data_IF_354232380708
#
_entry.id   IF_354232380708
#
_cell.length_a   1.000
_cell.length_b   1.000
_cell.length_c   1.000
_cell.angle_alpha   90.00
_cell.angle_beta   90.00
_cell.angle_gamma   90.00
#
_symmetry.space_group_name_H-M   'P 1'
#
loop_
_entity.id
_entity.type
_entity.pdbx_description
1 polymer ?
#
# COMPACT_ATOMS: atom_id res chain seq x y z
N UNK A 1 3.65 24.01 36.94
CA UNK A 1 5.36 23.02 36.63
C UNK A 1 5.91 24.35 36.24
N UNK A 2 7.07 23.86 36.77
CA UNK A 2 8.43 25.05 36.11
C UNK A 2 9.03 24.37 35.43
N UNK A 3 9.46 24.77 34.12
CA UNK A 3 10.45 24.31 33.06
C UNK A 3 11.76 24.79 33.66
N UNK A 4 12.89 23.75 34.63
CA UNK A 4 14.50 24.04 34.91
C UNK A 4 15.33 24.33 33.52
N UNK A 5 15.20 25.31 33.22
CA UNK A 5 16.04 25.27 32.66
C UNK A 5 17.58 25.09 33.11
N UNK A 6 17.83 23.67 32.77
CA UNK A 6 19.26 23.34 33.68
C UNK A 6 20.32 23.28 32.66
N UNK A 7 21.24 23.74 32.56
CA UNK A 7 22.54 24.11 32.22
C UNK A 7 22.70 23.56 31.08
N UNK A 8 23.55 23.28 30.04
CA UNK A 8 23.93 22.84 28.97
C UNK A 8 25.13 22.57 29.32
N UNK A 9 25.44 22.04 30.17
CA UNK A 9 27.01 21.14 30.60
C UNK A 9 26.82 19.73 31.08
N UNK A 10 27.34 19.35 30.10
CA UNK A 10 28.00 17.87 30.61
C UNK A 10 27.12 16.72 30.73
N UNK A 11 25.85 16.42 29.54
CA UNK A 11 25.30 14.93 30.28
C UNK A 11 25.70 14.53 28.41
N UNK A 12 26.07 12.93 28.39
CA UNK A 12 26.41 12.54 26.98
C UNK A 12 24.73 11.64 26.41
N UNK A 13 23.85 12.66 27.22
CA UNK A 13 22.52 12.26 26.31
C UNK A 13 22.29 13.00 24.97
N UNK A 14 21.90 12.22 23.68
CA UNK A 14 21.60 12.44 22.78
C UNK A 14 20.02 13.01 22.70
N UNK A 15 19.79 14.15 22.50
CA UNK A 15 18.67 15.28 22.91
C UNK A 15 17.88 14.81 21.53
N UNK A 16 16.61 14.83 21.78
CA UNK A 16 15.49 14.27 20.62
C UNK A 16 15.54 15.79 19.85
N UNK A 17 15.66 16.07 18.95
CA UNK A 17 15.69 17.11 18.47
C UNK A 17 14.52 17.14 16.67
N UNK A 18 13.64 16.74 16.94
CA UNK A 18 12.72 16.85 15.66
C UNK A 18 12.86 17.33 14.76
N UNK A 19 13.38 19.14 14.76
CA UNK A 19 13.07 19.65 13.42
C UNK A 19 14.54 19.39 12.54
N UNK A 20 15.48 19.11 13.52
CA UNK A 20 16.66 18.53 12.86
C UNK A 20 16.74 17.21 12.51
N UNK A 21 16.06 16.09 12.83
CA UNK A 21 15.87 15.05 12.52
C UNK A 21 15.15 15.13 11.01
N UNK A 22 14.04 15.76 11.35
CA UNK A 22 13.00 16.38 9.76
C UNK A 22 13.71 16.92 8.63
N UNK A 23 14.49 18.16 9.06
CA UNK A 23 15.40 18.17 8.16
C UNK A 23 16.64 17.47 7.85
N UNK A 24 17.28 16.67 8.01
CA UNK A 24 18.30 15.82 8.00
C UNK A 24 17.90 14.78 6.87
N UNK A 25 16.55 14.37 7.33
CA UNK A 25 15.74 13.26 6.56
C UNK A 25 15.22 13.90 5.22
N UNK A 26 15.16 15.18 4.93
CA UNK A 26 14.76 15.43 3.54
C UNK A 26 15.93 16.41 2.95
N UNK A 27 17.12 16.08 3.79
CA UNK A 27 18.52 16.61 2.51
C UNK A 27 18.81 15.47 1.68
N UNK A 28 19.06 16.24 0.64
CA UNK A 28 20.04 15.82 -0.59
C UNK A 28 20.96 15.20 -0.67
N UNK A 29 21.46 13.72 -1.12
CA UNK A 29 21.99 12.52 -0.98
C UNK A 29 23.70 13.56 -1.20
N UNK A 30 23.66 14.62 -1.94
CA UNK A 30 25.08 15.42 -1.70
C UNK A 30 25.08 15.85 -0.14
N UNK A 31 24.57 16.79 0.09
CA UNK A 31 24.26 17.43 1.51
C UNK A 31 24.43 16.52 2.69
N UNK A 32 23.63 15.64 2.72
CA UNK A 32 23.79 14.53 3.43
C UNK A 32 25.74 14.00 3.59
N UNK A 33 26.08 13.68 2.18
CA UNK A 33 27.70 13.64 2.65
C UNK A 33 28.72 14.36 2.76
N UNK A 34 28.21 15.57 2.54
CA UNK A 34 29.02 16.55 3.24
C UNK A 34 28.86 16.81 4.94
N UNK A 35 27.55 16.86 5.35
CA UNK A 35 27.03 16.30 6.75
C UNK A 35 27.53 15.18 7.57
N UNK A 36 27.77 13.87 6.71
CA UNK A 36 28.63 12.86 7.19
C UNK A 36 30.44 13.21 7.35
N UNK A 37 31.01 13.63 6.23
CA UNK A 37 32.43 14.04 6.44
C UNK A 37 32.33 15.08 7.75
N UNK A 38 31.78 15.99 8.12
CA UNK A 38 31.63 16.62 9.12
C UNK A 38 31.16 16.23 10.38
N UNK A 39 31.01 14.75 10.76
CA UNK A 39 30.20 14.25 11.91
C UNK A 39 29.10 15.15 12.26
N UNK A 40 28.32 16.05 11.94
CA UNK A 40 27.31 16.17 12.34
C UNK A 40 25.97 15.78 11.95
N UNK A 41 25.78 14.80 11.24
CA UNK A 41 25.19 13.98 11.24
C UNK A 41 24.07 13.55 12.69
N UNK A 42 22.72 13.72 12.65
CA UNK A 42 22.53 12.99 13.83
C UNK A 42 22.58 11.43 13.17
N UNK A 43 22.56 10.47 13.99
CA UNK A 43 22.18 8.75 13.88
C UNK A 43 20.90 9.02 15.13
N UNK A 44 20.17 8.14 13.89
CA UNK A 44 18.76 8.00 14.39
C UNK A 44 18.06 6.48 14.44
N UNK A 45 18.29 6.16 16.05
CA UNK A 45 18.13 4.70 15.85
C UNK A 45 16.98 4.51 16.47
N UNK A 46 15.46 5.65 16.71
CA UNK A 46 14.66 5.40 16.82
C UNK A 46 13.91 4.12 15.90
N UNK A 47 13.01 3.40 16.29
CA UNK A 47 12.09 2.26 15.31
C UNK A 47 10.84 3.01 15.86
N UNK A 48 9.66 3.09 14.68
CA UNK A 48 8.36 2.72 15.15
C UNK A 48 7.58 1.63 15.66
N UNK A 49 7.06 1.37 16.45
CA UNK A 49 6.33 -0.01 16.43
C UNK A 49 4.91 0.30 15.90
N UNK A 50 5.37 -0.41 14.50
CA UNK A 50 3.75 -0.85 13.82
C UNK A 50 2.80 -1.36 14.18
N UNK A 51 2.64 -2.06 14.85
CA UNK A 51 1.84 -3.42 15.53
C UNK A 51 1.07 -2.95 16.74
N UNK A 52 1.26 -2.14 17.33
CA UNK A 52 0.70 -1.18 18.42
C UNK A 52 -1.20 -1.38 18.19
N UNK A 53 -1.67 -1.51 18.77
CA UNK A 53 -3.07 -1.39 18.79
C UNK A 53 -3.86 -0.41 19.12
N UNK A 54 -3.22 0.63 19.72
CA UNK A 54 -3.57 2.05 19.88
C UNK A 54 -3.45 2.84 18.61
N UNK A 55 -2.78 2.70 18.03
CA UNK A 55 -2.32 3.01 16.50
C UNK A 55 -3.30 2.82 15.41
N UNK A 56 -3.98 1.59 15.63
CA UNK A 56 -4.43 0.63 14.33
C UNK A 56 -5.54 1.79 13.51
N UNK A 57 -6.23 2.72 13.91
CA UNK A 57 -6.75 4.03 13.68
C UNK A 57 -6.63 4.17 12.15
N UNK A 58 -4.97 4.77 11.91
CA UNK A 58 -3.70 4.73 11.71
C UNK A 58 -4.24 4.38 10.09
N UNK A 59 -4.20 2.85 10.24
CA UNK A 59 -4.66 2.22 9.09
C UNK A 59 -5.99 2.22 8.62
N UNK A 60 -6.54 2.07 9.17
CA UNK A 60 -8.03 1.76 9.23
C UNK A 60 -9.09 2.66 8.54
N UNK A 61 -8.58 4.14 9.27
CA UNK A 61 -9.68 5.00 9.04
C UNK A 61 -9.31 6.39 8.38
N UNK A 62 -10.41 6.74 7.21
CA UNK A 62 -9.60 8.01 6.49
C UNK A 62 -9.33 8.80 7.28
N UNK A 63 -9.55 9.20 8.29
CA UNK A 63 -9.46 10.43 8.85
C UNK A 63 -7.99 10.82 9.37
N UNK A 64 -7.37 9.63 9.35
CA UNK A 64 -5.67 9.75 10.12
C UNK A 64 -4.84 8.89 8.80
N UNK A 65 -5.48 9.38 7.80
CA UNK A 65 -4.62 9.38 6.73
C UNK A 65 -3.49 10.24 6.23
N UNK A 66 -2.24 9.99 5.68
CA UNK A 66 -0.97 10.77 5.67
C UNK A 66 -1.13 11.00 4.11
N UNK A 67 -1.37 12.25 3.94
CA UNK A 67 -1.37 12.57 2.61
C UNK A 67 -0.31 13.57 2.38
N UNK A 68 0.75 13.27 1.26
CA UNK A 68 1.77 14.47 0.92
C UNK A 68 1.29 15.44 0.51
N UNK A 69 0.66 15.60 0.17
CA UNK A 69 -0.25 17.18 -0.21
C UNK A 69 -0.74 18.03 0.99
N UNK A 70 -0.77 17.94 2.08
CA UNK A 70 -0.61 18.61 3.59
C UNK A 70 0.37 18.88 3.85
N UNK A 71 0.63 20.20 4.20
CA UNK A 71 1.65 21.24 4.73
C UNK A 71 2.37 20.69 5.65
N UNK A 72 1.77 19.83 6.84
CA UNK A 72 1.93 19.01 8.05
C UNK A 72 2.57 17.60 7.53
N UNK A 73 2.50 17.27 6.35
CA UNK A 73 3.30 15.90 5.86
C UNK A 73 4.78 16.39 6.27
N UNK A 74 5.43 15.49 6.81
CA UNK A 74 6.53 15.14 7.44
C UNK A 74 7.47 14.46 6.74
N UNK A 75 7.93 14.21 5.36
CA UNK A 75 8.51 12.74 5.25
C UNK A 75 9.72 12.14 5.98
N UNK A 76 9.16 11.48 7.03
CA UNK A 76 10.40 10.87 7.96
C UNK A 76 10.80 9.25 7.62
N UNK A 77 11.51 8.33 8.13
CA UNK A 77 11.71 7.36 8.08
C UNK A 77 10.49 6.71 8.78
N UNK A 78 10.44 7.03 9.88
CA UNK A 78 8.94 6.45 10.69
C UNK A 78 7.46 6.47 10.01
N UNK A 79 7.46 7.89 9.32
CA UNK A 79 5.98 8.17 8.18
C UNK A 79 6.20 7.21 6.91
N UNK A 80 7.49 6.99 6.85
CA UNK A 80 7.59 5.73 5.41
C UNK A 80 7.06 4.19 5.89
N UNK A 81 7.80 4.21 7.29
CA UNK A 81 7.48 2.77 7.57
C UNK A 81 5.99 2.60 7.86
N UNK A 82 5.23 3.63 8.26
CA UNK A 82 3.79 3.44 8.48
C UNK A 82 2.98 3.32 7.20
N UNK A 83 3.84 3.66 6.23
CA UNK A 83 3.02 4.02 4.77
C UNK A 83 3.13 2.68 4.40
N UNK A 84 4.32 1.84 3.80
CA UNK A 84 4.49 0.52 4.20
C UNK A 84 3.76 -0.31 4.31
N UNK A 85 3.59 -0.30 5.73
CA UNK A 85 3.01 -1.16 6.11
C UNK A 85 1.24 -1.06 6.27
N UNK A 86 0.80 0.13 5.67
CA UNK A 86 -0.63 0.64 5.21
C UNK A 86 -0.05 -0.22 3.68
N UNK A 87 0.51 0.10 3.21
CA UNK A 87 0.31 -1.07 1.42
C UNK A 87 0.24 -2.33 1.82
N UNK A 88 0.79 -2.74 2.36
CA UNK A 88 1.18 -3.96 3.19
C UNK A 88 -0.28 -4.83 3.34
N UNK A 89 -0.68 -3.89 4.37
CA UNK A 89 -2.36 -4.33 4.52
C UNK A 89 -3.04 -3.94 3.17
N UNK A 90 -3.47 -3.29 2.63
CA UNK A 90 -4.08 -2.93 1.54
C UNK A 90 -3.98 -4.07 0.24
N UNK A 91 -2.69 -5.04 0.32
CA UNK A 91 -2.49 -5.69 -0.73
C UNK A 91 -2.66 -7.31 -0.29
N UNK A 92 -2.82 -7.28 1.10
CA UNK A 92 -3.51 -8.01 1.86
C UNK A 92 -4.94 -8.71 1.45
N UNK A 93 -5.46 -7.46 2.19
CA UNK A 93 -6.78 -7.03 1.56
C UNK A 93 -7.62 -7.50 0.41
N UNK A 94 -6.28 -7.04 -0.41
CA UNK A 94 -7.11 -7.68 -1.84
C UNK A 94 -7.31 -8.43 -2.21
N UNK A 95 -5.95 -9.75 -2.25
CA UNK A 95 -5.74 -10.85 -1.80
C UNK A 95 -6.83 -11.47 -1.26
N UNK A 96 -7.39 -11.51 -0.11
CA UNK A 96 -8.54 -11.68 0.61
C UNK A 96 -9.61 -11.86 -0.49
N UNK A 97 -9.62 -10.17 -0.94
CA UNK A 97 -11.15 -10.15 -1.19
C UNK A 97 -10.95 -10.95 -3.16
N UNK A 98 -9.75 -11.20 -3.50
CA UNK A 98 -9.76 -12.17 -4.93
C UNK A 98 -9.84 -13.61 -4.58
N UNK A 99 -9.66 -14.04 -3.93
CA UNK A 99 -9.78 -15.17 -3.24
C UNK A 99 -11.30 -15.31 -2.97
N UNK A 100 -12.02 -14.45 -2.21
CA UNK A 100 -13.33 -14.75 -1.84
C UNK A 100 -14.19 -14.79 -2.74
N UNK A 101 -13.75 -13.66 -4.11
CA UNK A 101 -14.15 -13.48 -5.96
C UNK A 101 -14.34 -14.82 -6.03
N UNK A 102 -12.86 -15.61 -6.15
CA UNK A 102 -12.63 -16.92 -6.51
C UNK A 102 -13.76 -18.31 -6.18
N UNK A 103 -13.77 -17.62 -4.97
CA UNK A 103 -14.25 -19.02 -4.03
C UNK A 103 -16.25 -18.81 -4.26
N UNK A 104 -16.50 -17.89 -4.19
CA UNK A 104 -17.98 -17.43 -5.03
C UNK A 104 -18.38 -17.56 -6.62
N UNK A 105 -16.92 -17.42 -7.52
CA UNK A 105 -17.31 -18.23 -8.69
C UNK A 105 -17.39 -19.09 -9.19
N UNK A 106 -16.16 -20.13 -8.19
CA UNK A 106 -16.66 -21.55 -8.44
C UNK A 106 -17.48 -22.63 -7.74
N UNK A 107 -17.84 -22.13 -6.99
CA UNK A 107 -19.66 -22.08 -6.18
C UNK A 107 -20.61 -21.88 -7.82
N UNK A 108 -20.68 -21.02 -7.75
CA UNK A 108 -21.33 -20.48 -8.95
C UNK A 108 -21.36 -21.44 -10.32
N UNK A 109 -19.76 -21.63 -10.59
CA UNK A 109 -19.53 -22.58 -11.55
C UNK A 109 -20.50 -24.06 -11.53
N UNK A 110 -20.01 -24.40 -9.80
CA UNK A 110 -20.48 -25.58 -9.76
C UNK A 110 -22.03 -25.98 -9.44
N UNK A 111 -22.57 -24.84 -9.22
CA UNK A 111 -24.11 -24.94 -9.06
C UNK A 111 -24.77 -24.69 -10.68
N UNK A 112 -24.31 -24.19 -11.18
CA UNK A 112 -25.02 -23.97 -12.86
C UNK A 112 -24.58 -24.90 -13.47
N UNK A 113 -23.01 -26.20 -13.28
CA UNK A 113 -22.44 -27.45 -13.75
C UNK A 113 -24.04 -28.40 -12.95
N UNK A 114 -24.56 -27.87 -12.15
CA UNK A 114 -25.55 -29.17 -11.54
C UNK A 114 -26.97 -29.15 -11.81
N UNK A 115 -27.23 -28.33 -12.56
CA UNK A 115 -28.56 -27.57 -12.98
C UNK A 115 -28.49 -28.33 -14.55
N UNK A 116 -29.32 -29.41 -14.62
CA UNK A 116 -29.43 -29.97 -15.90
C UNK A 116 -30.15 -28.96 -17.19
N UNK A 117 -28.89 -28.75 -17.63
CA UNK A 117 -29.10 -27.87 -19.06
C UNK A 117 -29.98 -28.99 -20.37
N UNK A 118 -30.61 -28.07 -20.44
CA UNK A 118 -31.78 -28.68 -21.64
C UNK A 118 -30.92 -28.95 -22.95
N UNK A 119 -30.87 -30.49 -22.98
CA UNK A 119 -30.08 -30.72 -24.71
C UNK A 119 -30.28 -29.86 -25.86
N UNK A 120 -31.66 -29.16 -25.85
CA UNK A 120 -32.18 -28.64 -27.14
C UNK A 120 -31.16 -27.00 -26.93
N UNK A 121 -30.76 -26.84 -25.55
CA UNK A 121 -30.47 -25.46 -25.31
C UNK A 121 -29.15 -25.59 -25.94
N UNK A 122 -28.13 -26.44 -25.32
CA UNK A 122 -26.92 -27.07 -25.64
C UNK A 122 -26.64 -27.12 -26.83
N UNK A 123 -27.32 -27.59 -28.14
CA UNK A 123 -27.04 -27.86 -29.22
C UNK A 123 -27.28 -25.89 -29.88
N UNK A 124 -28.55 -24.97 -29.48
CA UNK A 124 -28.10 -23.64 -29.71
C UNK A 124 -27.06 -23.31 -29.16
N UNK A 125 -26.48 -23.24 -28.53
CA UNK A 125 -25.53 -22.73 -27.77
C UNK A 125 -24.56 -22.98 -28.79
N UNK A 126 -24.08 -24.30 -29.20
CA UNK A 126 -23.11 -24.42 -29.75
C UNK A 126 -23.08 -24.05 -31.38
N UNK A 127 -24.70 -23.71 -31.92
CA UNK A 127 -24.58 -23.39 -33.18
C UNK A 127 -24.09 -22.06 -33.22
N UNK A 128 -25.01 -21.24 -32.32
CA UNK A 128 -24.40 -19.51 -31.88
C UNK A 128 -23.26 -19.75 -32.09
N UNK A 129 -22.46 -20.40 -31.47
CA UNK A 129 -20.90 -20.24 -30.98
C UNK A 129 -20.06 -20.48 -32.68
N UNK A 130 -20.33 -21.32 -33.10
CA UNK A 130 -19.75 -21.92 -34.52
C UNK A 130 -20.46 -20.82 -35.28
N UNK A 131 -21.22 -20.29 -35.48
CA UNK A 131 -21.36 -19.44 -37.06
C UNK A 131 -20.95 -17.93 -36.08
N UNK A 132 -20.71 -17.34 -35.16
CA UNK A 132 -20.35 -16.38 -34.54
C UNK A 132 -18.69 -16.47 -35.00
N UNK A 133 -18.16 -17.80 -34.43
CA UNK A 133 -16.91 -17.62 -35.04
C UNK A 133 -16.43 -17.68 -36.60
N UNK A 134 -17.28 -18.16 -37.84
CA UNK A 134 -16.99 -18.06 -38.88
C UNK A 134 -17.75 -16.88 -39.15
N UNK A 135 -18.30 -16.31 -38.60
CA UNK A 135 -18.37 -14.52 -38.81
C UNK A 135 -17.08 -13.50 -38.66
N UNK A 136 -16.86 -14.19 -37.68
CA UNK A 136 -15.21 -13.11 -36.58
C UNK A 136 -14.37 -13.74 -37.99
N UNK A 137 -13.80 -15.09 -38.26
CA UNK A 137 -12.92 -15.40 -38.95
C UNK A 137 -13.22 -14.85 -40.47
N UNK A 138 -14.46 -14.93 -41.23
CA UNK A 138 -14.67 -14.16 -42.23
C UNK A 138 -14.37 -12.26 -42.22
N UNK A 139 -14.57 -11.94 -41.31
CA UNK A 139 -14.53 -10.65 -40.76
C UNK A 139 -12.96 -10.12 -40.84
N UNK A 140 -12.14 -11.31 -40.53
CA UNK A 140 -10.96 -10.84 -39.94
C UNK A 140 -9.86 -11.05 -41.37
N UNK A 141 -10.48 -11.69 -42.59
CA UNK A 141 -10.10 -12.19 -44.12
C UNK A 141 -10.53 -11.25 -44.49
N UNK A 142 -11.16 -10.20 -44.33
CA UNK A 142 -11.63 -9.28 -45.26
C UNK A 142 -11.18 -7.83 -44.95
N UNK A 143 -9.93 -7.94 -43.48
CA UNK A 143 -9.73 -6.06 -43.56
C UNK A 143 -8.14 -6.76 -43.40
N UNK A 144 -7.66 -7.60 -44.42
CA UNK A 144 -6.44 -7.55 -45.13
C UNK A 144 -6.62 -7.69 -46.49
#
# INVERSE_FOLDING_TARGET
MALLMMDDEEDGRKHFNYNKIVEQQNLSKKKKKKLMKKKELLEDDFEVDVSDTRFQAMYTSHLFNLDPSDPNFKKTKAVEKILEEKARQREQKQEELTKAIKRKENDLQKETAKKPIDPALSMLIKSVKNKTQEFQARKKQKIK
#
